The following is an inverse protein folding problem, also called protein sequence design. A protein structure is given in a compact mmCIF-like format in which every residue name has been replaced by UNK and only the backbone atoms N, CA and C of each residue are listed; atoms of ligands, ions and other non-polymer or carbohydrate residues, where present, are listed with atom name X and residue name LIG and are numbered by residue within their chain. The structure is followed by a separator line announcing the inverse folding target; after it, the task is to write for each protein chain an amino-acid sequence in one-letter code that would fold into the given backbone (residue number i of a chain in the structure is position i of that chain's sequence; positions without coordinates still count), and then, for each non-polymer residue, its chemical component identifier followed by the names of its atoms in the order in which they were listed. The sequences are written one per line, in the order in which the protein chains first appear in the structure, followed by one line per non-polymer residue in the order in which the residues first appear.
data_IF_079876172693
#
_entry.id   IF_079876172693
#
_cell.length_a   1.000
_cell.length_b   1.000
_cell.length_c   1.000
_cell.angle_alpha   90.00
_cell.angle_beta   90.00
_cell.angle_gamma   90.00
#
_symmetry.space_group_name_H-M   'P 1'
#
loop_
_entity.id
_entity.type
_entity.pdbx_description
1 polymer ?
#
# COMPACT_ATOMS: atom_id res chain seq x y z
N UNK A 1 -40.94 61.67 -42.22
CA UNK A 1 -41.65 61.07 -42.34
C UNK A 1 -41.06 59.22 -42.64
N UNK A 2 -41.24 58.92 -41.96
CA UNK A 2 -40.51 57.16 -41.95
C UNK A 2 -41.97 56.15 -41.70
N UNK A 3 -42.73 55.72 -42.99
CA UNK A 3 -43.30 54.71 -42.75
C UNK A 3 -43.04 53.07 -42.37
N UNK A 4 -43.69 52.90 -41.42
CA UNK A 4 -43.95 51.83 -41.14
C UNK A 4 -43.43 50.24 -42.02
N UNK A 5 -43.13 49.09 -41.20
CA UNK A 5 -43.27 48.20 -41.70
C UNK A 5 -42.78 46.76 -40.80
N UNK A 6 -42.86 46.81 -39.30
CA UNK A 6 -42.37 45.47 -38.56
C UNK A 6 -43.90 44.73 -38.75
N UNK A 7 -43.61 43.50 -39.11
CA UNK A 7 -44.08 42.55 -39.25
C UNK A 7 -43.77 40.94 -38.12
N UNK A 8 -43.62 41.38 -37.10
CA UNK A 8 -43.73 40.48 -35.76
C UNK A 8 -44.55 39.35 -36.20
N UNK A 9 -43.63 38.08 -36.41
CA UNK A 9 -43.84 36.98 -36.80
C UNK A 9 -44.37 36.30 -35.57
N UNK A 10 -45.47 35.98 -35.14
CA UNK A 10 -46.23 35.03 -33.77
C UNK A 10 -46.03 33.80 -34.18
N UNK A 11 -44.99 32.82 -34.44
CA UNK A 11 -45.23 31.59 -34.04
C UNK A 11 -44.16 31.08 -33.79
N UNK A 12 -43.78 30.79 -32.08
CA UNK A 12 -42.97 30.37 -31.87
C UNK A 12 -42.91 30.13 -29.99
N UNK A 13 -43.85 29.33 -29.74
CA UNK A 13 -44.58 28.73 -28.69
C UNK A 13 -44.47 27.02 -29.07
N UNK A 14 -43.20 26.85 -28.65
CA UNK A 14 -43.74 25.04 -28.32
C UNK A 14 -42.00 24.17 -28.63
N UNK A 15 -40.94 24.49 -28.64
CA UNK A 15 -40.01 23.86 -28.54
C UNK A 15 -38.84 24.59 -27.65
N UNK A 16 -38.75 25.21 -26.28
CA UNK A 16 -37.96 25.56 -25.15
C UNK A 16 -38.75 24.43 -23.80
N UNK A 17 -38.20 23.22 -23.64
CA UNK A 17 -38.10 22.37 -22.62
C UNK A 17 -38.44 20.84 -22.32
N UNK A 18 -37.59 20.45 -23.34
CA UNK A 18 -37.47 18.86 -23.37
C UNK A 18 -36.19 18.54 -22.82
N UNK A 19 -34.86 19.01 -22.88
CA UNK A 19 -33.58 19.07 -22.87
C UNK A 19 -33.04 18.76 -21.49
N UNK A 20 -33.81 18.92 -20.20
CA UNK A 20 -32.94 18.99 -19.04
C UNK A 20 -34.00 18.51 -17.81
N UNK A 21 -34.88 17.53 -18.46
CA UNK A 21 -36.03 16.30 -17.61
C UNK A 21 -35.07 15.17 -17.78
N UNK A 22 -35.38 14.74 -16.24
CA UNK A 22 -34.65 13.26 -15.81
C UNK A 22 -35.25 12.23 -16.31
N UNK A 23 -34.45 11.45 -17.14
CA UNK A 23 -34.93 10.14 -17.75
C UNK A 23 -35.95 9.22 -16.62
N UNK A 24 -37.05 8.38 -17.64
CA UNK A 24 -37.48 7.37 -16.66
C UNK A 24 -36.42 6.46 -16.47
N UNK A 25 -36.24 6.28 -15.07
CA UNK A 25 -35.29 5.34 -14.56
C UNK A 25 -34.13 5.88 -13.72
N UNK A 26 -34.11 7.42 -14.00
CA UNK A 26 -32.66 8.42 -13.00
C UNK A 26 -33.17 8.18 -11.66
N UNK A 27 -32.48 8.19 -10.83
CA UNK A 27 -32.15 8.49 -9.36
C UNK A 27 -32.15 10.23 -9.41
N UNK A 28 -33.00 10.65 -8.45
CA UNK A 28 -33.23 11.89 -8.06
C UNK A 28 -32.89 12.11 -6.45
N UNK A 29 -33.34 12.94 -6.26
CA UNK A 29 -33.76 13.99 -4.64
C UNK A 29 -35.65 14.65 -5.45
N UNK A 30 -36.27 14.14 -4.73
CA UNK A 30 -37.68 14.63 -4.36
C UNK A 30 -38.10 15.35 -3.49
N UNK A 31 -39.11 16.04 -2.74
CA UNK A 31 -39.29 16.24 -1.77
C UNK A 31 -41.14 16.06 -1.74
N UNK A 32 -41.09 15.29 -0.47
CA UNK A 32 -41.67 14.78 0.05
C UNK A 32 -42.76 15.52 0.61
N UNK A 33 -44.35 15.28 0.26
CA UNK A 33 -45.59 16.30 0.48
C UNK A 33 -45.90 16.17 1.89
N UNK A 34 -45.54 15.31 2.50
CA UNK A 34 -45.97 15.12 4.01
C UNK A 34 -45.30 16.13 4.95
N UNK A 35 -43.92 15.99 4.90
CA UNK A 35 -43.05 16.81 5.47
C UNK A 35 -41.86 18.16 5.40
N UNK A 36 -42.09 18.19 3.52
CA UNK A 36 -41.36 19.04 2.95
C UNK A 36 -39.76 18.96 2.60
N UNK A 37 -39.51 17.85 3.20
CA UNK A 37 -37.99 16.98 3.40
C UNK A 37 -37.60 16.01 1.86
N UNK A 38 -36.43 15.90 1.31
CA UNK A 38 -35.40 15.85 0.30
C UNK A 38 -35.18 14.47 0.84
N UNK A 39 -36.13 13.31 -0.10
CA UNK A 39 -35.80 11.82 -0.36
C UNK A 39 -34.79 11.53 -1.91
N UNK A 40 -34.49 10.50 -1.49
CA UNK A 40 -34.40 9.85 -2.50
C UNK A 40 -34.73 9.26 -3.46
N UNK A 41 -35.36 9.51 -4.61
CA UNK A 41 -36.67 8.83 -5.46
C UNK A 41 -36.02 8.45 -6.78
N UNK A 42 -36.95 7.51 -7.18
CA UNK A 42 -36.68 6.91 -8.71
C UNK A 42 -37.61 7.65 -9.80
N UNK A 43 -37.51 8.79 -10.46
CA UNK A 43 -37.93 8.46 -11.80
C UNK A 43 -39.04 7.31 -12.24
N UNK A 44 -40.07 7.20 -12.15
CA UNK A 44 -41.54 6.24 -13.15
C UNK A 44 -41.55 6.30 -13.65
N UNK A 45 -41.99 7.76 -14.42
CA UNK A 45 -42.90 8.28 -15.40
C UNK A 45 -42.61 9.64 -15.72
N UNK A 46 -42.42 9.94 -16.68
CA UNK A 46 -42.81 12.00 -17.21
C UNK A 46 -44.16 11.72 -17.33
N UNK A 47 -44.76 12.88 -16.84
CA UNK A 47 -45.66 13.52 -16.63
C UNK A 47 -46.00 14.94 -17.32
N UNK A 48 -46.93 15.18 -17.89
CA UNK A 48 -47.11 16.81 -18.90
C UNK A 48 -46.15 17.77 -17.74
N UNK A 49 -46.72 17.99 -16.25
CA UNK A 49 -46.47 19.11 -15.76
C UNK A 49 -45.51 18.74 -14.61
N UNK A 50 -44.49 17.95 -14.36
CA UNK A 50 -44.36 17.14 -13.60
C UNK A 50 -43.19 15.81 -13.87
N UNK A 51 -43.01 15.09 -12.66
CA UNK A 51 -42.18 13.74 -12.43
C UNK A 51 -43.27 12.96 -11.76
N UNK A 52 -43.56 11.78 -11.56
CA UNK A 52 -43.83 10.70 -11.53
C UNK A 52 -42.65 9.52 -10.57
N UNK A 53 -42.19 10.04 -9.48
CA UNK A 53 -41.29 9.60 -8.54
C UNK A 53 -41.58 8.31 -7.35
N UNK A 54 -40.53 7.14 -7.64
CA UNK A 54 -41.04 6.30 -6.34
C UNK A 54 -39.59 6.17 -4.93
N UNK A 55 -40.40 6.85 -4.02
CA UNK A 55 -39.32 7.33 -3.11
C UNK A 55 -38.30 5.70 -2.50
N UNK A 56 -37.24 5.80 -2.66
CA UNK A 56 -35.95 4.88 -2.47
C UNK A 56 -36.58 4.44 -0.66
N UNK A 57 -37.14 3.20 -0.02
CA UNK A 57 -36.38 2.93 1.01
C UNK A 57 -38.24 2.91 1.77
N UNK A 58 -39.40 3.34 1.00
CA UNK A 58 -40.36 3.97 1.16
C UNK A 58 -41.63 3.19 0.42
N UNK A 59 -41.07 3.39 -0.77
CA UNK A 59 -42.02 2.29 -1.81
C UNK A 59 -43.24 3.21 -2.42
N UNK A 60 -43.59 4.26 -1.78
CA UNK A 60 -44.04 5.63 -1.61
C UNK A 60 -43.72 6.11 -3.04
N UNK A 61 -45.51 6.33 -4.11
CA UNK A 61 -45.05 6.88 -5.38
C UNK A 61 -46.11 8.27 -5.19
N UNK A 62 -45.26 9.05 -6.04
CA UNK A 62 -46.03 10.33 -5.78
C UNK A 62 -46.12 10.87 -7.15
N UNK A 63 -46.73 12.20 -7.96
CA UNK A 63 -46.71 12.92 -8.64
C UNK A 63 -45.91 14.61 -7.71
N UNK A 64 -44.51 14.79 -8.28
CA UNK A 64 -43.92 15.81 -7.69
C UNK A 64 -43.78 17.07 -9.43
N UNK A 65 -43.44 18.36 -8.80
CA UNK A 65 -43.11 19.17 -9.82
C UNK A 65 -41.54 19.02 -9.78
N UNK A 66 -41.54 19.97 -11.34
CA UNK A 66 -39.97 20.02 -11.62
C UNK A 66 -39.21 20.78 -10.73
N UNK A 67 -39.98 21.79 -10.18
CA UNK A 67 -39.21 22.48 -8.98
C UNK A 67 -38.54 21.65 -8.21
N UNK A 68 -39.78 20.37 -7.44
CA UNK A 68 -39.27 19.71 -6.33
C UNK A 68 -38.67 18.33 -6.82
N UNK A 69 -37.66 18.64 -7.56
CA UNK A 69 -37.20 17.57 -8.18
C UNK A 69 -35.90 17.99 -8.43
N UNK A 70 -34.48 17.49 -7.85
CA UNK A 70 -32.91 17.71 -8.33
C UNK A 70 -32.33 16.96 -8.19
N UNK A 71 -30.91 16.48 -9.11
CA UNK A 71 -29.94 15.52 -9.23
C UNK A 71 -29.79 15.14 -7.95
N UNK A 72 -29.23 13.99 -8.20
CA UNK A 72 -28.79 13.10 -6.72
C UNK A 72 -27.29 14.11 -6.86
N UNK A 73 -26.64 14.97 -5.89
CA UNK A 73 -25.50 14.61 -5.98
C UNK A 73 -24.27 13.53 -5.75
N UNK A 74 -24.16 12.22 -6.45
CA UNK A 74 -23.46 11.07 -6.54
C UNK A 74 -22.38 11.44 -6.19
N UNK A 75 -21.60 12.32 -5.47
CA UNK A 75 -20.31 13.28 -5.29
C UNK A 75 -19.70 13.20 -4.11
N UNK A 76 -19.89 12.71 -3.16
CA UNK A 76 -19.56 12.15 -2.11
C UNK A 76 -19.45 10.79 -1.83
N UNK A 77 -18.35 10.21 -2.31
CA UNK A 77 -17.71 9.27 -1.81
C UNK A 77 -17.09 9.72 -0.61
N UNK A 78 -17.46 9.53 0.55
CA UNK A 78 -17.02 9.98 1.96
C UNK A 78 -15.42 9.44 1.64
N UNK A 79 -14.41 10.70 1.78
CA UNK A 79 -12.95 10.00 1.38
C UNK A 79 -12.55 9.45 2.75
N UNK A 80 -13.57 9.62 3.84
CA UNK A 80 -13.12 8.33 5.08
C UNK A 80 -13.37 7.17 4.25
N UNK A 81 -14.16 6.66 3.60
CA UNK A 81 -14.90 5.50 3.57
C UNK A 81 -13.62 5.08 2.92
N UNK A 82 -12.98 5.92 1.48
CA UNK A 82 -12.08 4.83 0.82
C UNK A 82 -10.51 5.13 1.63
N UNK A 83 -10.69 6.22 2.16
CA UNK A 83 -9.35 5.71 3.08
C UNK A 83 -9.55 4.88 3.77
N UNK A 84 -10.84 4.24 4.52
CA UNK A 84 -10.65 3.04 5.09
C UNK A 84 -10.37 1.96 4.50
N UNK A 85 -11.09 1.70 3.22
CA UNK A 85 -10.98 0.05 2.34
C UNK A 85 -9.10 0.15 2.15
N UNK A 86 -8.63 1.44 1.66
CA UNK A 86 -7.24 1.41 1.56
C UNK A 86 -6.64 1.35 2.75
N UNK A 87 -6.84 1.76 3.86
CA UNK A 87 -5.95 1.05 4.81
C UNK A 87 -6.34 0.06 5.56
N UNK A 88 -7.65 -0.92 5.16
CA UNK A 88 -7.77 -2.27 5.49
C UNK A 88 -6.70 -3.16 4.36
N UNK A 89 -6.86 -2.72 3.06
CA UNK A 89 -6.19 -3.53 1.71
C UNK A 89 -5.39 -3.27 2.14
N UNK A 90 -4.11 -2.78 2.36
CA UNK A 90 -2.38 -2.16 3.33
C UNK A 90 -2.74 -3.06 4.70
N UNK A 91 -3.51 -3.60 5.32
CA UNK A 91 -2.72 -4.41 6.54
C UNK A 91 -3.27 -5.60 6.41
N UNK A 92 -4.11 -5.81 5.42
CA UNK A 92 -4.15 -7.02 5.00
C UNK A 92 -2.91 -7.82 3.86
N UNK A 93 -2.81 -7.00 2.84
CA UNK A 93 -1.26 -7.19 2.37
C UNK A 93 -0.34 -7.07 3.59
N UNK A 94 0.14 -6.63 4.73
CA UNK A 94 0.96 -6.65 5.37
C UNK A 94 0.73 -8.56 6.16
N UNK A 95 -0.54 -8.76 6.67
CA UNK A 95 -0.73 -9.57 7.63
C UNK A 95 -0.51 -11.11 6.26
N UNK A 96 -0.56 -10.62 4.94
CA UNK A 96 -0.21 -11.80 3.71
C UNK A 96 1.62 -12.10 3.65
N UNK A 97 2.14 -10.53 3.55
CA UNK A 97 3.71 -10.73 3.61
C UNK A 97 4.47 -10.91 5.07
N UNK A 98 3.87 -10.93 6.51
CA UNK A 98 4.28 -11.69 7.51
C UNK A 98 3.68 -13.70 7.11
N UNK A 99 2.80 -13.83 6.72
CA UNK A 99 2.35 -15.11 7.00
C UNK A 99 3.35 -16.21 5.87
N UNK A 100 3.52 -15.29 4.47
CA UNK A 100 4.80 -16.22 3.53
C UNK A 100 5.87 -15.86 4.20
N UNK A 101 6.46 -14.91 4.71
CA UNK A 101 7.78 -15.04 5.61
C UNK A 101 8.05 -16.05 6.45
N UNK A 102 6.98 -16.01 7.30
CA UNK A 102 6.55 -17.23 8.52
C UNK A 102 7.04 -18.50 7.77
N UNK A 103 6.08 -18.66 6.64
CA UNK A 103 5.92 -20.00 5.87
C UNK A 103 7.34 -20.33 5.36
N UNK A 104 8.30 -19.54 4.77
CA UNK A 104 9.39 -19.51 4.14
C UNK A 104 10.54 -19.42 4.88
N UNK A 105 10.54 -18.90 6.54
CA UNK A 105 11.13 -19.61 7.38
C UNK A 105 11.18 -20.98 7.98
N UNK A 106 10.07 -21.65 7.74
CA UNK A 106 9.28 -22.75 8.58
C UNK A 106 10.01 -23.81 7.78
N UNK A 107 10.00 -23.74 6.42
CA UNK A 107 10.36 -24.06 4.88
C UNK A 107 11.80 -24.56 5.45
N UNK A 108 12.84 -23.49 5.54
CA UNK A 108 14.47 -23.31 5.08
C UNK A 108 14.93 -24.23 6.85
N UNK A 109 14.10 -24.49 7.88
CA UNK A 109 14.21 -25.07 8.90
C UNK A 109 14.63 -26.64 8.94
N UNK A 110 13.16 -26.93 8.04
CA UNK A 110 12.93 -28.11 7.70
C UNK A 110 14.19 -28.94 7.31
N UNK A 111 14.46 -30.27 7.78
CA UNK A 111 15.70 -31.46 6.82
C UNK A 111 15.10 -31.65 5.55
N UNK A 112 15.98 -31.09 4.69
CA UNK A 112 15.78 -31.50 3.43
C UNK A 112 15.21 -32.92 2.91
N UNK A 113 13.97 -33.39 1.96
CA UNK A 113 13.45 -35.09 2.30
C UNK A 113 14.31 -35.90 1.94
N UNK A 114 15.25 -35.81 1.03
CA UNK A 114 16.77 -36.41 0.42
C UNK A 114 17.44 -36.93 1.55
N UNK A 115 17.78 -35.78 2.71
CA UNK A 115 18.56 -36.50 3.92
C UNK A 115 18.08 -36.92 5.09
N UNK A 116 16.62 -37.28 4.89
CA UNK A 116 15.81 -37.90 5.86
C UNK A 116 16.41 -39.57 5.87
N UNK A 117 16.44 -40.36 7.08
CA UNK A 117 17.13 -41.32 7.37
C UNK A 117 15.79 -42.21 7.31
N UNK A 118 15.68 -43.30 6.64
CA UNK A 118 14.69 -44.41 6.80
C UNK A 118 15.09 -45.42 7.78
N UNK A 119 14.33 -46.16 7.95
CA UNK A 119 14.60 -47.50 9.42
C UNK A 119 15.37 -48.40 8.45
N UNK A 120 15.07 -48.69 7.19
CA UNK A 120 15.43 -49.88 6.41
C UNK A 120 17.37 -49.39 5.62
N UNK A 121 17.77 -47.79 5.99
CA UNK A 121 18.92 -48.07 5.21
C UNK A 121 20.12 -48.55 6.14
N UNK A 122 21.56 -49.28 5.26
CA UNK A 122 22.43 -49.70 5.99
C UNK A 122 23.39 -48.79 6.50
N UNK A 123 23.69 -49.24 7.51
CA UNK A 123 23.90 -48.56 8.88
C UNK A 123 25.28 -47.45 8.22
N UNK A 124 26.16 -47.57 7.01
CA UNK A 124 26.76 -46.64 7.03
C UNK A 124 26.37 -45.32 5.91
N UNK A 125 25.08 -45.80 5.25
CA UNK A 125 24.44 -44.93 4.27
C UNK A 125 23.80 -43.80 5.86
N UNK A 126 23.33 -44.28 7.03
CA UNK A 126 22.61 -43.78 7.87
C UNK A 126 23.70 -43.02 8.99
N UNK A 127 24.98 -43.47 8.90
CA UNK A 127 26.45 -42.80 9.24
C UNK A 127 26.25 -41.23 8.95
N UNK A 128 26.33 -41.51 7.06
CA UNK A 128 26.98 -40.71 6.31
C UNK A 128 25.71 -39.46 6.38
N UNK A 129 24.04 -40.31 6.16
CA UNK A 129 23.04 -38.92 6.34
C UNK A 129 23.39 -38.10 7.62
N UNK A 130 23.46 -38.80 8.60
CA UNK A 130 23.39 -38.13 10.10
C UNK A 130 24.53 -37.16 10.28
N UNK A 131 25.78 -37.48 9.38
CA UNK A 131 26.83 -36.44 9.08
C UNK A 131 26.59 -35.16 8.48
N UNK A 132 26.12 -35.32 7.50
CA UNK A 132 25.00 -34.29 6.93
C UNK A 132 23.94 -33.28 7.53
N UNK A 133 23.18 -34.05 7.91
CA UNK A 133 22.51 -33.79 8.88
C UNK A 133 22.99 -32.93 9.81
N UNK A 134 23.82 -33.08 10.53
CA UNK A 134 24.32 -32.40 11.85
C UNK A 134 25.35 -31.18 10.99
N UNK A 135 25.73 -31.33 10.28
CA UNK A 135 26.68 -30.07 9.65
C UNK A 135 25.11 -29.02 8.52
N UNK A 136 24.22 -29.56 8.05
CA UNK A 136 23.13 -28.63 7.58
C UNK A 136 22.33 -27.68 8.85
N UNK A 137 22.08 -28.78 10.05
CA UNK A 137 21.75 -28.13 11.23
C UNK A 137 22.50 -27.01 11.96
N UNK A 138 23.96 -27.31 11.55
CA UNK A 138 24.98 -26.43 12.48
C UNK A 138 25.32 -24.98 11.65
N UNK A 139 24.87 -25.22 10.09
CA UNK A 139 25.10 -24.05 9.65
C UNK A 139 23.64 -23.22 9.77
N UNK A 140 22.82 -23.81 9.60
CA UNK A 140 21.26 -22.97 10.28
C UNK A 140 21.67 -22.23 11.69
N UNK A 141 22.38 -22.69 12.69
CA UNK A 141 22.58 -22.23 13.91
C UNK A 141 23.32 -21.05 13.86
N UNK A 142 24.85 -21.06 13.22
CA UNK A 142 25.48 -20.08 12.62
C UNK A 142 24.86 -19.00 11.98
N UNK A 143 24.09 -19.08 11.04
CA UNK A 143 23.87 -17.93 10.74
C UNK A 143 22.45 -17.72 11.34
N UNK A 144 21.87 -18.17 12.29
CA UNK A 144 21.05 -17.48 13.16
C UNK A 144 21.47 -16.57 14.15
N UNK A 145 22.81 -17.01 14.45
CA UNK A 145 23.68 -16.54 15.25
C UNK A 145 24.41 -15.06 14.88
N UNK A 146 24.60 -15.62 13.29
CA UNK A 146 24.75 -13.71 12.64
C UNK A 146 23.87 -12.84 12.30
N UNK A 147 22.48 -13.65 12.20
CA UNK A 147 21.60 -12.65 11.94
C UNK A 147 20.62 -12.08 13.34
N UNK A 148 20.91 -12.82 14.65
CA UNK A 148 20.82 -11.82 15.45
C UNK A 148 21.71 -11.11 15.75
N UNK A 149 23.45 -11.07 16.08
CA UNK A 149 24.33 -10.16 15.96
C UNK A 149 23.77 -8.87 14.86
N UNK A 150 22.97 -9.57 13.30
CA UNK A 150 23.36 -8.01 12.45
C UNK A 150 22.10 -7.25 12.39
N UNK A 151 21.14 -8.01 13.22
CA UNK A 151 19.61 -7.38 14.07
C UNK A 151 20.24 -6.50 15.05
N UNK A 152 20.92 -6.80 15.70
CA UNK A 152 21.52 -6.11 17.01
C UNK A 152 22.63 -4.86 16.05
N UNK A 153 23.26 -5.18 15.49
CA UNK A 153 24.08 -3.87 15.19
C UNK A 153 23.23 -3.02 13.81
N UNK A 154 22.44 -3.70 13.44
CA UNK A 154 21.17 -2.56 12.88
C UNK A 154 20.81 -1.18 13.78
N UNK A 155 20.42 -2.23 14.94
CA UNK A 155 19.54 -1.35 16.10
C UNK A 155 20.17 -0.92 16.63
N UNK A 156 20.95 -0.65 16.60
CA UNK A 156 22.36 0.12 17.11
C UNK A 156 22.34 1.66 16.66
N UNK A 157 22.72 0.45 15.13
CA UNK A 157 22.80 1.77 14.16
C UNK A 157 21.65 3.12 14.24
N UNK A 158 20.59 2.31 13.95
CA UNK A 158 19.07 2.94 14.18
C UNK A 158 18.99 4.08 15.27
N UNK A 159 19.65 3.42 16.41
CA UNK A 159 19.80 4.49 17.49
C UNK A 159 20.23 5.48 17.45
N UNK A 160 21.71 5.42 17.06
CA UNK A 160 22.60 6.11 16.99
C UNK A 160 21.76 7.49 15.89
N UNK A 161 21.58 6.91 14.42
CA UNK A 161 20.69 7.82 13.96
C UNK A 161 19.70 8.51 13.80
N UNK A 162 18.67 7.51 14.66
CA UNK A 162 17.57 8.54 15.48
C UNK A 162 18.35 9.82 16.95
N UNK A 163 18.65 9.33 17.68
CA UNK A 163 19.13 10.20 18.81
C UNK A 163 19.73 12.01 17.64
N UNK A 164 20.16 11.67 16.42
CA UNK A 164 20.44 12.71 15.69
C UNK A 164 19.32 13.76 15.12
N UNK A 165 18.21 12.97 14.92
CA UNK A 165 17.07 13.52 14.37
C UNK A 165 15.96 14.46 14.91
N UNK A 166 16.01 14.27 16.29
CA UNK A 166 15.61 15.13 17.32
C UNK A 166 16.23 16.40 17.65
N UNK A 167 17.05 16.96 16.81
CA UNK A 167 17.28 18.50 16.81
C UNK A 167 16.28 19.33 17.19
N UNK A 168 15.77 19.48 17.93
CA UNK A 168 14.96 20.71 18.64
C UNK A 168 15.93 22.00 18.27
N UNK A 169 15.21 22.70 17.51
CA UNK A 169 15.78 24.05 16.78
C UNK A 169 16.27 24.76 17.65
N UNK A 170 17.64 25.03 17.76
CA UNK A 170 18.22 25.74 18.98
C UNK A 170 19.27 25.22 20.19
N UNK A 171 19.59 23.78 20.10
CA UNK A 171 20.85 23.37 20.90
C UNK A 171 22.15 23.18 19.73
N UNK A 172 23.20 24.00 20.28
CA UNK A 172 24.64 24.12 19.79
C UNK A 172 24.87 22.51 19.28
N UNK A 173 24.85 22.50 18.25
CA UNK A 173 25.71 21.40 17.22
C UNK A 173 27.12 22.15 16.73
N UNK A 174 28.02 20.98 17.78
CA UNK A 174 29.28 21.84 17.62
C UNK A 174 30.38 20.38 17.68
N UNK A 175 30.36 19.60 17.90
CA UNK A 175 31.46 18.40 18.60
C UNK A 175 30.73 17.12 18.08
N UNK A 176 31.71 16.41 17.15
CA UNK A 176 31.64 15.37 16.70
C UNK A 176 31.97 14.75 17.90
N UNK A 177 31.19 14.12 18.21
CA UNK A 177 31.54 12.92 20.29
C UNK A 177 31.84 11.40 19.30
N UNK A 178 33.41 11.55 19.07
CA UNK A 178 34.32 9.70 18.53
C UNK A 178 33.94 8.80 19.29
N UNK A 179 33.73 7.66 19.26
CA UNK A 179 32.97 6.78 20.21
C UNK A 179 34.34 6.66 21.17
N UNK A 180 34.15 6.55 22.66
CA UNK A 180 35.49 6.26 23.93
C UNK A 180 35.59 4.94 23.63
N UNK A 181 34.50 4.07 22.67
CA UNK A 181 35.16 2.45 22.53
C UNK A 181 35.34 2.30 21.14
N UNK A 182 36.00 3.54 20.16
CA UNK A 182 36.40 3.41 18.84
C UNK A 182 37.90 2.50 19.18
N UNK A 183 37.76 1.96 18.80
CA UNK A 183 39.46 1.10 18.49
C UNK A 183 40.44 1.84 17.74
N UNK A 184 41.32 2.14 18.78
CA UNK A 184 42.23 3.36 18.09
C UNK A 184 42.61 2.50 16.60
N UNK A 185 43.40 3.65 16.11
CA UNK A 185 43.59 3.02 14.27
C UNK A 185 45.17 2.48 14.19
N UNK A 186 45.44 2.64 15.23
CA UNK A 186 46.97 1.56 15.19
C UNK A 186 47.08 0.61 15.76
N UNK A 187 48.27 -0.41 14.93
CA UNK A 187 48.12 -1.48 14.72
C UNK A 187 48.47 -2.32 16.13
N UNK A 188 48.80 -1.81 17.06
CA UNK A 188 48.70 -2.40 18.26
C UNK A 188 47.88 -2.45 19.16
N UNK A 189 46.96 -1.34 19.37
CA UNK A 189 45.74 -0.62 19.71
C UNK A 189 44.54 -2.23 20.68
N UNK A 190 45.06 -2.59 21.73
CA UNK A 190 44.55 -3.91 22.38
C UNK A 190 43.94 -2.81 23.29
N UNK A 191 41.90 -3.57 23.31
CA UNK A 191 41.42 -3.06 24.16
C UNK A 191 40.36 -4.47 24.01
N UNK A 192 40.33 -4.85 25.14
CA UNK A 192 39.15 -6.23 25.44
C UNK A 192 39.59 -6.68 26.36
N UNK A 193 38.56 -7.30 27.74
CA UNK A 193 38.88 -7.86 28.72
C UNK A 193 38.77 -8.90 27.97
N UNK A 194 39.92 -10.29 28.30
CA UNK A 194 39.81 -11.51 27.67
C UNK A 194 39.71 -11.58 26.21
N UNK A 195 40.88 -11.65 25.61
CA UNK A 195 41.10 -12.47 24.54
C UNK A 195 40.41 -12.73 23.06
N UNK A 196 39.71 -11.65 23.04
CA UNK A 196 38.96 -11.76 21.69
C UNK A 196 39.77 -10.64 20.91
N UNK A 197 40.45 -10.61 20.39
CA UNK A 197 41.54 -9.84 19.16
C UNK A 197 41.39 -9.74 18.24
N UNK A 198 40.10 -10.25 17.89
CA UNK A 198 39.33 -10.02 16.59
C UNK A 198 38.70 -8.60 16.57
N UNK A 199 39.09 -7.74 15.91
CA UNK A 199 38.17 -6.34 15.80
C UNK A 199 36.67 -6.53 14.80
N UNK A 200 36.09 -5.77 15.03
CA UNK A 200 34.85 -5.70 14.18
C UNK A 200 35.08 -5.79 12.98
N UNK A 201 35.25 -7.05 12.02
CA UNK A 201 35.42 -6.85 10.15
C UNK A 201 34.50 -5.66 10.06
N UNK A 202 35.24 -4.45 9.00
CA UNK A 202 34.12 -3.42 8.43
C UNK A 202 33.30 -4.05 7.14
N UNK A 203 32.38 -4.02 7.43
CA UNK A 203 31.10 -5.13 6.58
C UNK A 203 31.64 -3.46 5.55
N UNK A 204 31.94 -3.56 4.23
CA UNK A 204 32.08 -2.99 3.07
C UNK A 204 30.71 -2.94 2.85
N UNK A 205 29.40 -2.10 3.05
CA UNK A 205 28.08 -1.97 2.43
C UNK A 205 28.33 -2.83 0.84
N UNK A 206 27.92 -3.99 0.90
CA UNK A 206 27.98 -4.44 -0.93
C UNK A 206 26.82 -3.50 -1.41
N UNK A 207 27.42 -2.97 -2.84
CA UNK A 207 26.82 -2.44 -3.32
C UNK A 207 26.62 -2.92 -4.30
N UNK A 208 24.86 -3.11 -4.53
CA UNK A 208 24.35 -3.77 -5.60
C UNK A 208 25.26 -3.62 -6.87
N UNK A 209 25.47 -4.55 -7.13
CA UNK A 209 26.25 -4.72 -8.63
C UNK A 209 25.12 -3.90 -9.97
N UNK A 210 25.22 -2.89 -10.13
CA UNK A 210 24.30 -2.79 -11.33
C UNK A 210 24.97 -3.30 -12.34
N UNK A 211 24.25 -4.89 -12.82
CA UNK A 211 25.05 -4.95 -14.48
C UNK A 211 24.59 -4.43 -15.58
N UNK A 212 25.19 -3.29 -16.11
CA UNK A 212 24.87 -2.56 -17.15
C UNK A 212 25.82 -3.59 -18.21
N UNK A 213 24.64 -4.21 -19.00
CA UNK A 213 24.71 -4.66 -19.62
C UNK A 213 25.06 -3.96 -21.12
N UNK A 214 26.67 -4.07 -20.90
CA UNK A 214 27.53 -3.08 -22.18
C UNK A 214 26.90 -4.01 -23.74
N UNK A 215 26.85 -2.74 -24.43
CA UNK A 215 26.65 -2.48 -25.56
C UNK A 215 27.63 -3.16 -26.03
N UNK A 216 28.32 -4.58 -26.84
CA UNK A 216 29.27 -4.63 -27.80
C UNK A 216 28.71 -5.33 -28.96
N UNK A 217 28.34 -4.51 -29.81
CA UNK A 217 29.06 -4.69 -31.53
C UNK A 217 28.49 -6.28 -32.19
N UNK A 218 27.52 -5.42 -33.24
CA UNK A 218 27.69 -6.37 -34.92
C UNK A 218 28.55 -5.26 -35.80
N UNK A 219 29.46 -5.33 -35.72
CA UNK A 219 30.16 -5.10 -37.15
C UNK A 219 30.11 -6.27 -38.21
N UNK A 220 28.85 -5.42 -39.48
CA UNK A 220 28.77 -6.46 -40.32
C UNK A 220 29.79 -5.85 -41.49
N UNK A 221 30.53 -6.91 -42.17
CA UNK A 221 31.65 -7.06 -43.10
C UNK A 221 30.71 -7.10 -44.42
N UNK A 222 30.96 -5.93 -45.11
CA UNK A 222 30.96 -5.73 -47.17
C UNK A 222 32.60 -6.10 -47.56
#
# INVERSE_FOLDING_TARGET
MHNSGSTFNANSMSIIDHTNRFPVGTKVQAVWSEDGEWYTATVEALTPNGYYVRYDGWGNQEGVDPDNVRPIQEGTVDPLLEAEKVAEATKEALKRKIAQAAAKDFQSKTLPPKLRIEPDDPEDVKSAKRKKIHAFKSKMRMEEKEATQNKRQNAWQQFQTTKGRAKKVGFFSGRKRESIFKSPEDPTGKVGVTGSGKGLTDFQKREKHLHLKGANIETADD
#
